data_IF_099821801591
#
_entry.id   IF_099821801591
#
_cell.length_a   1.000
_cell.length_b   1.000
_cell.length_c   1.000
_cell.angle_alpha   90.00
_cell.angle_beta   90.00
_cell.angle_gamma   90.00
#
_symmetry.space_group_name_H-M   'P 1'
#
loop_
_entity.id
_entity.type
_entity.pdbx_description
1 polymer ?
#
# COMPACT_ATOMS: atom_id res chain seq x y z
N UNK A 1 -6.39 29.53 -23.54
CA UNK A 1 -5.10 29.21 -23.53
C UNK A 1 -4.44 30.07 -22.99
N UNK A 2 -3.33 29.16 -21.92
CA UNK A 2 -2.07 30.83 -21.32
C UNK A 2 -1.63 30.90 -22.48
N UNK A 3 -1.33 32.31 -22.66
CA UNK A 3 -0.43 32.95 -23.58
C UNK A 3 1.38 32.95 -22.25
N UNK A 4 1.55 32.08 -21.95
CA UNK A 4 3.13 32.55 -20.96
C UNK A 4 4.13 32.66 -21.94
N UNK A 5 4.74 33.71 -22.00
CA UNK A 5 6.28 33.49 -22.59
C UNK A 5 6.89 32.65 -22.41
N UNK A 6 7.67 32.22 -23.51
CA UNK A 6 8.84 30.92 -23.20
C UNK A 6 9.58 31.07 -22.76
N UNK A 7 10.03 32.00 -21.89
CA UNK A 7 11.14 32.05 -20.54
C UNK A 7 10.45 31.20 -19.42
N UNK A 8 8.94 32.17 -18.93
CA UNK A 8 8.08 32.21 -17.87
C UNK A 8 7.51 30.48 -17.90
N UNK A 9 7.41 29.66 -19.28
CA UNK A 9 7.36 28.62 -19.33
C UNK A 9 8.26 27.62 -19.50
N UNK A 10 9.61 27.90 -20.01
CA UNK A 10 10.67 27.15 -19.65
C UNK A 10 11.06 27.58 -17.91
N UNK A 11 11.30 28.57 -17.55
CA UNK A 11 11.52 28.36 -15.42
C UNK A 11 10.33 27.78 -14.66
N UNK A 12 9.25 27.87 -15.24
CA UNK A 12 8.33 26.87 -14.76
C UNK A 12 8.45 25.32 -14.85
N UNK A 13 8.76 24.78 -16.19
CA UNK A 13 8.95 23.61 -15.73
C UNK A 13 10.50 23.27 -15.39
N UNK A 14 11.63 24.45 -15.25
CA UNK A 14 12.83 24.02 -14.81
C UNK A 14 12.32 23.53 -12.87
N UNK A 15 11.17 24.75 -12.39
CA UNK A 15 10.74 24.43 -10.81
C UNK A 15 10.33 23.59 -10.67
N UNK A 16 9.40 23.00 -12.08
CA UNK A 16 8.33 21.52 -11.51
C UNK A 16 9.21 20.33 -11.76
N UNK A 17 10.45 20.56 -12.88
CA UNK A 17 11.42 19.52 -12.61
C UNK A 17 11.71 18.29 -11.88
N UNK A 18 11.61 18.56 -10.59
CA UNK A 18 11.64 17.66 -9.38
C UNK A 18 10.24 16.64 -9.28
N UNK A 19 9.10 16.97 -10.20
CA UNK A 19 8.09 16.27 -9.92
C UNK A 19 8.00 15.00 -11.20
N UNK A 20 9.43 15.02 -11.60
CA UNK A 20 9.47 13.91 -13.31
C UNK A 20 10.26 13.30 -12.55
N UNK A 21 11.26 13.65 -11.15
CA UNK A 21 12.51 12.91 -10.86
C UNK A 21 12.06 11.57 -10.10
N UNK A 22 12.23 10.33 -10.31
CA UNK A 22 11.83 9.21 -9.41
C UNK A 22 12.04 9.98 -7.80
N UNK A 23 11.13 9.43 -6.83
CA UNK A 23 11.64 10.05 -5.40
C UNK A 23 12.66 9.22 -4.70
N UNK A 24 13.37 9.84 -4.28
CA UNK A 24 14.68 8.91 -4.27
C UNK A 24 14.01 7.93 -2.92
N UNK A 25 14.63 6.87 -2.64
CA UNK A 25 13.98 5.78 -1.74
C UNK A 25 14.57 6.33 -0.35
N UNK A 26 13.86 7.25 -0.22
CA UNK A 26 13.96 8.05 1.65
C UNK A 26 13.65 6.49 2.58
N UNK A 27 14.64 6.55 3.27
CA UNK A 27 14.19 5.22 4.37
C UNK A 27 12.84 6.12 5.34
N UNK A 28 12.17 5.60 5.69
CA UNK A 28 11.32 5.55 6.54
C UNK A 28 11.54 5.23 7.98
N UNK A 29 10.90 6.65 8.67
CA UNK A 29 11.55 6.95 9.84
C UNK A 29 11.05 6.24 10.76
N UNK A 30 11.39 5.90 12.19
CA UNK A 30 10.88 4.93 12.53
C UNK A 30 9.65 5.52 13.79
N UNK A 31 9.40 7.50 13.81
CA UNK A 31 8.55 7.97 14.40
C UNK A 31 8.31 9.31 13.15
N UNK A 32 7.14 10.05 13.35
CA UNK A 32 6.41 10.90 12.56
C UNK A 32 6.11 11.88 13.86
N UNK A 33 6.91 12.86 13.72
CA UNK A 33 5.80 14.25 14.33
C UNK A 33 5.01 15.10 14.22
N UNK A 34 3.56 14.94 13.98
CA UNK A 34 3.19 15.83 13.31
C UNK A 34 1.77 16.40 13.92
N UNK A 35 2.04 17.66 13.60
CA UNK A 35 0.47 18.85 14.94
C UNK A 35 0.95 18.27 16.24
N UNK A 36 2.80 17.79 17.11
CA UNK A 36 2.75 17.63 18.18
C UNK A 36 2.27 16.39 18.89
N UNK A 37 1.79 15.34 17.58
CA UNK A 37 1.10 13.85 18.01
C UNK A 37 2.44 13.11 17.39
N UNK A 38 2.65 12.19 18.29
CA UNK A 38 3.92 11.44 17.60
C UNK A 38 2.89 9.98 16.43
N UNK A 39 3.22 9.66 15.68
CA UNK A 39 3.13 8.59 14.70
C UNK A 39 4.02 7.39 14.50
N UNK A 40 3.87 6.43 14.77
CA UNK A 40 4.63 5.45 14.41
C UNK A 40 3.78 4.36 13.41
N UNK A 41 4.79 4.68 12.24
CA UNK A 41 4.55 3.71 11.01
C UNK A 41 4.62 1.81 11.41
N UNK A 42 3.68 1.39 10.32
CA UNK A 42 3.75 0.07 10.40
C UNK A 42 5.08 -0.80 9.33
N UNK A 43 5.87 -1.12 9.56
CA UNK A 43 7.32 -1.35 9.43
C UNK A 43 7.12 -2.50 9.01
N UNK A 44 6.26 -3.64 8.96
CA UNK A 44 6.19 -5.62 8.41
C UNK A 44 4.67 -5.43 8.29
N UNK A 45 4.64 -5.56 7.18
CA UNK A 45 3.17 -6.29 6.27
C UNK A 45 2.81 -7.60 7.43
N UNK A 46 3.32 -8.15 7.93
CA UNK A 46 2.89 -9.26 8.83
C UNK A 46 2.75 -9.13 10.21
N UNK A 47 2.62 -7.39 10.85
CA UNK A 47 1.79 -7.00 11.92
C UNK A 47 0.78 -6.51 11.41
N UNK A 48 0.52 -6.50 10.31
CA UNK A 48 -0.72 -5.74 9.56
C UNK A 48 -1.58 -6.46 10.35
N UNK A 49 -2.84 -5.75 10.58
CA UNK A 49 -3.93 -6.38 11.60
C UNK A 49 -5.20 -6.45 10.37
N UNK A 50 -6.25 -7.70 9.99
CA UNK A 50 -7.30 -7.92 9.45
C UNK A 50 -8.09 -6.37 9.13
N UNK A 51 -8.45 -5.54 10.03
CA UNK A 51 -8.93 -4.42 9.60
C UNK A 51 -8.09 -3.63 9.08
N UNK A 52 -6.79 -3.51 9.06
CA UNK A 52 -6.38 -2.69 8.10
C UNK A 52 -5.92 -3.07 7.03
N UNK A 53 -5.80 -4.44 6.79
CA UNK A 53 -5.80 -4.96 5.80
C UNK A 53 -7.23 -4.70 4.26
N UNK A 54 -7.95 -4.75 5.32
CA UNK A 54 -9.81 -4.21 4.58
C UNK A 54 -10.16 -3.01 4.46
N UNK A 55 -9.64 -2.28 5.39
CA UNK A 55 -9.16 -0.68 4.82
C UNK A 55 -8.64 0.06 3.42
N UNK A 56 -7.33 -1.00 3.44
CA UNK A 56 -6.48 -0.90 2.68
C UNK A 56 -6.69 -1.00 1.28
N UNK A 57 -7.61 -2.25 1.45
CA UNK A 57 -8.04 -2.90 -0.28
C UNK A 57 -8.90 -1.97 -0.59
N UNK A 58 -10.35 -1.50 0.34
CA UNK A 58 -10.91 -0.39 -0.18
C UNK A 58 -10.72 0.92 -0.71
N UNK A 59 -9.38 1.33 -0.59
CA UNK A 59 -8.74 2.48 -0.37
C UNK A 59 -8.22 2.43 -1.52
N UNK A 60 -6.81 1.68 -2.29
CA UNK A 60 -6.25 1.12 -3.05
C UNK A 60 -6.22 1.52 -4.28
N UNK A 61 -7.24 1.49 -5.02
CA UNK A 61 -7.81 2.00 -6.81
C UNK A 61 -7.75 3.85 -6.24
N UNK A 62 -8.36 4.13 -5.05
CA UNK A 62 -8.19 5.79 -5.18
C UNK A 62 -6.86 6.46 -4.68
N UNK A 63 -5.85 6.09 -4.67
CA UNK A 63 -4.46 6.69 -4.36
C UNK A 63 -4.78 7.80 -4.48
N UNK A 64 -4.57 8.72 -5.61
CA UNK A 64 -4.33 9.65 -6.25
C UNK A 64 -4.99 10.72 -5.25
N UNK A 65 -6.40 10.58 -4.69
CA UNK A 65 -7.48 11.13 -4.63
C UNK A 65 -7.31 10.92 -2.78
N UNK A 66 -7.27 10.13 -2.07
CA UNK A 66 -7.10 9.46 -0.87
C UNK A 66 -6.19 9.28 -0.29
N UNK A 67 -4.60 10.12 -0.69
CA UNK A 67 -3.27 9.42 0.15
C UNK A 67 -3.12 9.49 1.19
N UNK A 68 -4.04 10.49 1.81
CA UNK A 68 -3.71 10.81 3.59
C UNK A 68 -4.40 9.52 4.42
N UNK A 69 -5.61 9.25 3.69
CA UNK A 69 -6.62 8.03 4.59
C UNK A 69 -5.71 7.01 4.31
N UNK A 70 -5.17 6.43 3.35
CA UNK A 70 -4.69 5.18 3.02
C UNK A 70 -3.03 5.17 3.91
N UNK A 71 -2.75 6.50 4.14
CA UNK A 71 -1.16 6.67 5.03
C UNK A 71 -2.01 6.73 6.48
N UNK A 72 -2.96 6.90 6.47
CA UNK A 72 -3.51 6.72 8.15
C UNK A 72 -3.96 5.21 8.56
N UNK A 73 -4.15 4.36 7.46
CA UNK A 73 -4.38 2.72 7.90
C UNK A 73 -2.68 2.44 8.42
N UNK A 74 -1.72 3.04 8.07
CA UNK A 74 -0.22 2.51 8.09
C UNK A 74 0.14 2.96 9.32
N UNK A 75 -0.30 4.45 9.77
CA UNK A 75 0.72 5.49 10.59
C UNK A 75 -0.27 5.65 11.80
N UNK A 76 0.06 5.11 13.11
CA UNK A 76 -0.96 4.92 14.09
C UNK A 76 -0.41 5.85 15.12
N UNK A 77 -1.04 6.33 15.91
CA UNK A 77 -0.87 7.33 16.94
C UNK A 77 -0.01 6.38 18.48
N UNK A 78 1.13 6.89 18.53
CA UNK A 78 2.22 6.05 19.64
C UNK A 78 1.72 5.52 20.68
N UNK A 79 0.99 4.56 20.83
CA UNK A 79 0.49 3.80 22.22
C UNK A 79 -0.57 3.33 21.74
N UNK A 80 -1.27 3.80 20.80
CA UNK A 80 -2.19 2.86 20.12
C UNK A 80 -2.70 2.09 19.15
N UNK A 81 -3.02 0.70 19.16
CA UNK A 81 -3.58 -0.09 17.62
C UNK A 81 -4.35 0.93 16.84
N UNK A 82 -4.21 0.27 15.62
CA UNK A 82 -5.12 0.75 14.85
C UNK A 82 -6.41 -0.07 15.15
N UNK A 83 -7.50 1.42 14.78
CA UNK A 83 -9.01 1.29 15.38
C UNK A 83 -9.28 1.47 17.05
N UNK A 84 -8.06 1.67 17.42
CA UNK A 84 -8.40 1.71 18.99
C UNK A 84 -7.89 2.86 20.02
N UNK A 85 -9.13 3.42 20.12
CA UNK A 85 -8.71 4.67 21.27
C UNK A 85 -8.85 6.08 20.88
N UNK A 86 -8.73 6.01 19.16
CA UNK A 86 -7.98 7.19 18.41
C UNK A 86 -9.31 7.85 17.67
N UNK A 87 -9.23 9.54 17.12
CA UNK A 87 -9.70 9.36 16.10
C UNK A 87 -8.98 9.74 14.88
N UNK A 88 -9.53 8.54 13.63
CA UNK A 88 -8.70 8.73 12.19
C UNK A 88 -8.77 10.13 11.39
N UNK A 89 -10.19 11.20 11.55
CA UNK A 89 -9.90 11.60 11.01
C UNK A 89 -9.13 13.10 11.57
N UNK A 90 -8.52 13.20 13.07
CA UNK A 90 -7.76 13.82 13.43
C UNK A 90 -6.18 12.92 12.88
N UNK A 91 -6.42 11.65 12.62
CA UNK A 91 -5.06 11.00 11.88
C UNK A 91 -4.50 11.37 10.49
N UNK A 92 -5.53 11.54 9.57
CA UNK A 92 -5.72 12.05 8.29
C UNK A 92 -5.69 13.68 7.95
N UNK A 93 -6.10 14.66 9.04
CA UNK A 93 -5.71 15.57 8.81
C UNK A 93 -4.65 16.02 9.20
N UNK A 94 -4.25 15.40 10.27
CA UNK A 94 -2.60 15.66 10.80
C UNK A 94 -1.21 15.35 9.38
N UNK A 95 -1.66 14.22 8.70
CA UNK A 95 -1.21 13.58 8.02
C UNK A 95 -1.09 14.60 6.49
N UNK A 96 -2.45 14.93 6.26
CA UNK A 96 -2.58 16.42 5.02
C UNK A 96 -2.34 17.29 5.10
N UNK A 97 -1.94 17.92 6.78
CA UNK A 97 -1.63 19.28 6.52
C UNK A 97 -0.10 19.05 6.90
N UNK A 98 0.47 18.65 7.77
CA UNK A 98 1.83 18.29 8.28
C UNK A 98 3.12 16.97 7.34
N UNK A 99 2.21 16.40 6.78
CA UNK A 99 3.35 15.38 5.73
C UNK A 99 3.84 15.85 4.66
N UNK A 100 5.26 16.06 4.47
CA UNK A 100 5.45 16.40 3.26
C UNK A 100 5.29 15.82 2.14
N UNK A 101 4.99 16.01 0.92
CA UNK A 101 4.62 15.22 -0.14
C UNK A 101 5.52 14.14 -0.52
N UNK A 102 6.70 14.56 -0.48
CA UNK A 102 7.95 13.72 -1.01
C UNK A 102 8.12 12.17 -0.18
N UNK A 103 7.70 12.99 1.41
CA UNK A 103 7.40 11.81 2.52
C UNK A 103 6.47 11.20 2.03
N UNK A 104 5.32 11.32 2.16
CA UNK A 104 3.81 10.99 1.94
C UNK A 104 3.96 9.67 0.26
N UNK A 105 4.52 10.55 -0.87
CA UNK A 105 4.73 9.46 -1.53
C UNK A 105 5.98 8.27 -1.57
N UNK A 106 7.05 8.64 -0.36
CA UNK A 106 7.93 7.39 -0.29
C UNK A 106 7.34 6.34 0.59
N UNK A 107 6.54 6.88 1.93
CA UNK A 107 5.88 6.20 2.38
C UNK A 107 5.04 5.44 1.15
N UNK A 108 3.73 5.79 0.92
CA UNK A 108 3.09 5.46 -0.12
C UNK A 108 3.50 3.91 -0.69
N UNK A 109 4.73 4.13 -1.62
CA UNK A 109 5.12 3.34 -2.43
C UNK A 109 6.21 2.06 -1.36
N UNK A 110 6.65 2.37 -0.33
CA UNK A 110 7.10 1.37 0.72
C UNK A 110 5.68 0.45 1.13
N UNK A 111 4.75 0.91 1.47
CA UNK A 111 3.35 0.18 1.92
C UNK A 111 2.80 -0.49 0.91
N UNK A 112 2.82 0.14 -0.46
CA UNK A 112 2.24 -0.28 -1.56
C UNK A 112 3.36 -1.87 -2.15
N UNK A 113 4.69 -1.80 -2.12
CA UNK A 113 5.12 -2.65 -2.61
C UNK A 113 6.14 -3.50 -1.52
N UNK A 114 5.38 -3.32 -0.39
CA UNK A 114 5.20 -4.11 0.78
C UNK A 114 4.47 -5.52 1.20
N UNK A 115 2.68 -5.09 0.64
CA UNK A 115 1.91 -5.27 0.45
C UNK A 115 1.74 -5.90 -0.56
N UNK A 116 1.97 -5.80 -1.66
CA UNK A 116 2.33 -6.77 -2.80
C UNK A 116 2.88 -7.59 -2.46
N UNK A 117 4.48 -7.62 -2.04
CA UNK A 117 5.21 -8.74 -1.78
C UNK A 117 4.52 -9.58 -0.88
N UNK A 118 4.10 -9.45 -0.01
CA UNK A 118 3.00 -10.06 1.36
C UNK A 118 1.93 -10.77 0.25
N UNK A 119 1.10 -9.98 -0.35
CA UNK A 119 -0.14 -10.83 -0.89
C UNK A 119 0.64 -11.83 -2.18
N UNK A 120 1.56 -11.62 -2.80
CA UNK A 120 1.89 -12.62 -3.42
C UNK A 120 2.58 -13.85 -2.38
N UNK A 121 3.40 -13.84 -1.16
CA UNK A 121 3.74 -14.55 -0.62
C UNK A 121 2.74 -15.51 -0.39
N UNK A 122 1.65 -14.89 0.30
CA UNK A 122 0.01 -15.48 0.67
C UNK A 122 -0.39 -16.42 -0.19
N UNK A 123 -0.74 -16.26 -1.10
CA UNK A 123 -0.68 -16.68 -2.70
C UNK A 123 -0.28 -17.86 -2.87
N UNK A 124 1.23 -17.88 -3.09
CA UNK A 124 2.51 -18.62 -2.71
C UNK A 124 1.72 -19.83 -1.91
N UNK A 125 1.78 -19.84 -0.46
CA UNK A 125 1.56 -20.61 0.48
C UNK A 125 0.16 -21.17 0.13
N UNK A 126 -0.81 -20.39 0.29
CA UNK A 126 -2.30 -20.86 -0.45
C UNK A 126 -2.09 -21.94 -1.53
N UNK A 127 -1.59 -21.59 -2.25
CA UNK A 127 -1.30 -22.63 -3.97
C UNK A 127 -0.72 -23.84 -2.93
N UNK A 128 0.56 -23.71 -2.18
CA UNK A 128 1.23 -25.30 -1.96
C UNK A 128 0.39 -26.11 -0.83
N UNK A 129 -0.79 -25.35 -0.12
CA UNK A 129 -1.49 -25.96 0.82
C UNK A 129 -2.51 -26.40 0.03
N UNK A 130 -2.98 -25.96 -1.05
CA UNK A 130 -3.96 -26.31 -1.90
C UNK A 130 -3.80 -27.77 -2.31
N UNK A 131 -2.44 -27.70 -2.99
CA UNK A 131 -1.85 -28.91 -3.52
C UNK A 131 -1.68 -29.84 -2.52
N UNK A 132 -1.44 -30.27 -1.45
CA UNK A 132 -1.14 -30.97 -0.25
C UNK A 132 -2.32 -31.10 0.38
N UNK A 133 -3.38 -30.45 0.41
CA UNK A 133 -4.66 -30.89 0.40
C UNK A 133 -5.31 -31.59 -0.31
N UNK A 134 -5.20 -31.86 -1.52
CA UNK A 134 -5.96 -31.95 -2.45
C UNK A 134 -5.04 -33.62 -2.95
N UNK A 135 -3.78 -34.11 -2.45
CA UNK A 135 -3.34 -35.10 -2.37
C UNK A 135 -4.16 -35.73 -1.40
N UNK A 136 -4.62 -35.14 0.11
CA UNK A 136 -5.28 -35.90 0.73
C UNK A 136 -6.52 -36.09 0.70
N UNK A 137 -7.43 -35.16 -0.49
CA UNK A 137 -8.93 -35.37 -0.27
C UNK A 137 -8.93 -36.55 -0.89
N UNK A 138 -10.54 -37.37 -0.73
CA UNK A 138 -11.23 -37.97 -1.26
C UNK A 138 -11.42 -37.87 -2.69
N UNK A 139 -11.54 -38.47 -3.73
CA UNK A 139 -11.73 -38.42 -4.89
C UNK A 139 -12.89 -37.58 -4.83
N UNK A 140 -14.13 -37.66 -4.47
CA UNK A 140 -15.39 -37.02 -4.53
C UNK A 140 -14.75 -34.93 -4.27
N UNK A 141 -13.76 -35.10 -3.37
CA UNK A 141 -13.81 -33.25 -3.20
C UNK A 141 -12.74 -32.98 -4.17
N UNK A 142 -12.14 -34.11 -5.28
CA UNK A 142 -10.64 -32.88 -5.58
C UNK A 142 -11.45 -32.65 -6.99
N UNK A 143 -12.71 -32.34 -7.15
CA UNK A 143 -12.75 -31.43 -8.66
C UNK A 143 -13.12 -29.94 -8.00
N UNK A 144 -13.69 -29.97 -6.78
CA UNK A 144 -13.83 -28.08 -5.96
C UNK A 144 -12.41 -27.80 -5.45
N UNK A 145 -11.50 -28.75 -4.79
CA UNK A 145 -10.04 -28.45 -5.03
C UNK A 145 -9.80 -27.66 -6.52
N UNK A 146 -9.76 -28.43 -7.34
CA UNK A 146 -8.81 -27.78 -8.51
C UNK A 146 -9.42 -26.69 -8.98
N UNK A 147 -10.68 -26.42 -8.85
CA UNK A 147 -11.07 -24.94 -8.87
C UNK A 147 -11.03 -24.23 -8.13
N UNK A 148 -10.67 -24.38 -6.61
CA UNK A 148 -10.35 -23.05 -5.82
C UNK A 148 -8.60 -22.93 -6.44
N UNK A 149 -8.12 -23.73 -6.60
CA UNK A 149 -6.69 -23.55 -6.96
C UNK A 149 -6.56 -23.20 -9.08
N UNK A 150 -7.60 -23.13 -9.33
CA UNK A 150 -7.36 -22.51 -10.37
C UNK A 150 -7.59 -20.82 -10.31
N UNK A 151 -8.50 -20.50 -8.67
CA UNK A 151 -9.07 -19.31 -8.85
C UNK A 151 -7.51 -18.70 -8.44
N UNK A 152 -7.42 -19.69 -7.14
CA UNK A 152 -6.08 -18.95 -7.00
C UNK A 152 -5.24 -18.42 -7.69
N UNK A 153 -4.68 -19.39 -8.54
CA UNK A 153 -3.52 -19.18 -9.55
C UNK A 153 -3.68 -18.21 -10.53
N UNK A 154 -5.43 -17.55 -11.04
CA UNK A 154 -5.85 -16.60 -11.61
C UNK A 154 -5.35 -15.62 -10.65
N UNK A 155 -6.02 -15.17 -9.70
CA UNK A 155 -5.66 -14.58 -8.45
C UNK A 155 -4.02 -13.56 -9.14
N UNK A 156 -3.49 -14.61 -8.20
CA UNK A 156 -1.87 -14.21 -8.74
C UNK A 156 -1.64 -13.98 -9.94
N UNK A 157 -1.92 -14.48 -11.30
CA UNK A 157 -1.35 -13.66 -12.26
C UNK A 157 -2.17 -12.69 -12.48
N UNK A 158 -3.03 -12.48 -12.13
CA UNK A 158 -3.67 -10.53 -12.08
C UNK A 158 -3.07 -9.61 -11.06
N UNK A 159 -2.09 -10.46 -9.77
CA UNK A 159 -1.51 -9.14 -9.22
C UNK A 159 -0.10 -9.57 -10.14
N UNK A 160 0.61 -10.03 -10.29
CA UNK A 160 1.58 -10.29 -11.41
C UNK A 160 1.22 -9.32 -12.63
N UNK A 161 0.62 -9.42 -12.90
CA UNK A 161 0.19 -8.56 -14.34
C UNK A 161 0.10 -7.17 -14.13
N UNK A 162 -1.07 -6.92 -13.10
CA UNK A 162 -1.26 -5.09 -12.71
C UNK A 162 -0.06 -4.84 -12.16
N UNK A 163 1.10 -5.58 -11.96
CA UNK A 163 2.23 -4.87 -11.37
C UNK A 163 3.19 -4.81 -11.98
N UNK A 164 3.57 -5.40 -12.73
CA UNK A 164 4.46 -5.59 -13.51
C UNK A 164 5.65 -6.51 -12.96
N UNK A 165 5.75 -7.18 -12.04
CA UNK A 165 6.66 -8.08 -11.44
C UNK A 165 7.19 -9.10 -12.73
N UNK A 166 8.18 -8.86 -13.31
CA UNK A 166 9.53 -9.68 -13.78
C UNK A 166 10.07 -10.17 -12.82
N UNK A 167 9.85 -11.31 -12.45
CA UNK A 167 10.99 -12.59 -11.93
C UNK A 167 12.43 -12.49 -12.23
#
# INVERSE_FOLDING_TARGET
MLNLPLDEAQELVARTGFLYEKPEKKKIRKNYSLNGRVYVPLMSMEDMTTAQFIDFNSLINDLDERLPEILSIFLVPKGHKYNDGYDKNTVVKDIAERLMVTEALGMASFFINGYKKYAMRTLLYSEAALEVAMWKAPKELRPQAKEVMKAVRHLREEIRSSYGYRL
#
